data_IF_756561951874
#
_entry.id   IF_756561951874
#
_cell.length_a   1.000
_cell.length_b   1.000
_cell.length_c   1.000
_cell.angle_alpha   90.00
_cell.angle_beta   90.00
_cell.angle_gamma   90.00
#
_symmetry.space_group_name_H-M   'P 1'
#
loop_
_entity.id
_entity.type
_entity.pdbx_description
1 polymer ?
#
# COMPACT_ATOMS: atom_id res chain seq x y z
N UNK A 1 -38.82 -24.51 2.49
CA UNK A 1 -37.67 -24.28 3.35
C UNK A 1 -36.66 -24.51 2.42
N UNK A 2 -35.91 -24.38 0.95
CA UNK A 2 -34.87 -24.88 0.84
C UNK A 2 -34.26 -23.09 0.26
N UNK A 3 -35.44 -22.43 0.06
CA UNK A 3 -34.77 -20.85 -0.77
C UNK A 3 -34.11 -20.13 0.78
N UNK A 4 -34.97 -20.22 1.72
CA UNK A 4 -33.88 -18.90 2.91
C UNK A 4 -32.96 -20.02 2.97
N UNK A 5 -32.40 -21.39 2.77
CA UNK A 5 -31.00 -22.05 2.97
C UNK A 5 -29.60 -21.84 1.98
N UNK A 6 -30.73 -21.70 1.05
CA UNK A 6 -29.91 -20.85 0.00
C UNK A 6 -29.22 -19.56 0.29
N UNK A 7 -30.23 -18.93 -0.08
CA UNK A 7 -30.02 -17.25 0.56
C UNK A 7 -28.78 -16.95 1.53
N UNK A 8 -28.94 -17.99 2.60
CA UNK A 8 -28.21 -17.66 3.75
C UNK A 8 -26.85 -18.16 3.33
N UNK A 9 -26.77 -19.09 2.60
CA UNK A 9 -25.77 -20.19 2.24
C UNK A 9 -24.82 -18.92 0.87
N UNK A 10 -25.17 -18.23 0.05
CA UNK A 10 -25.22 -17.53 -0.46
C UNK A 10 -24.10 -16.04 0.31
N UNK A 11 -24.99 -15.70 1.34
CA UNK A 11 -25.00 -14.40 1.93
C UNK A 11 -23.56 -15.02 3.07
N UNK A 12 -23.57 -16.20 3.48
CA UNK A 12 -22.33 -16.39 4.05
C UNK A 12 -20.78 -16.59 3.13
N UNK A 13 -21.08 -17.22 2.07
CA UNK A 13 -20.31 -17.43 0.67
C UNK A 13 -19.57 -16.28 0.76
N UNK A 14 -20.21 -15.30 0.36
CA UNK A 14 -19.93 -13.73 0.07
C UNK A 14 -19.21 -12.86 1.48
N UNK A 15 -19.85 -13.68 2.89
CA UNK A 15 -18.80 -12.80 4.05
C UNK A 15 -17.69 -13.14 4.33
N UNK A 16 -16.67 -14.70 3.39
CA UNK A 16 -15.60 -15.27 3.86
C UNK A 16 -14.69 -14.68 2.78
N UNK A 17 -15.11 -13.83 1.42
CA UNK A 17 -14.57 -13.06 0.72
C UNK A 17 -13.09 -12.41 0.70
N UNK A 18 -13.18 -11.31 1.96
CA UNK A 18 -12.20 -10.41 2.66
C UNK A 18 -12.28 -10.54 4.18
N UNK A 19 -11.20 -10.09 4.59
CA UNK A 19 -10.63 -10.07 5.63
C UNK A 19 -10.14 -8.44 5.94
N UNK A 20 -10.80 -7.75 7.12
CA UNK A 20 -10.18 -6.75 7.35
C UNK A 20 -9.23 -6.88 9.08
N UNK A 21 -8.21 -6.56 8.71
CA UNK A 21 -7.55 -5.92 10.18
C UNK A 21 -6.45 -5.54 10.45
N UNK A 22 -5.43 -5.03 11.11
CA UNK A 22 -4.69 -4.42 11.27
C UNK A 22 -2.99 -5.02 11.27
N UNK A 23 -2.40 -4.19 9.73
CA UNK A 23 -1.09 -4.77 9.86
C UNK A 23 -0.72 -5.41 10.87
N UNK A 24 0.66 -6.55 11.25
CA UNK A 24 2.06 -6.89 11.90
C UNK A 24 2.43 -5.51 11.77
N UNK A 25 3.54 -5.42 12.66
CA UNK A 25 4.62 -5.08 13.02
C UNK A 25 5.37 -4.76 11.85
N UNK A 26 5.88 -6.19 11.26
CA UNK A 26 6.41 -6.45 10.24
C UNK A 26 6.15 -6.05 8.77
N UNK A 27 4.89 -5.85 8.87
CA UNK A 27 3.85 -5.45 7.76
C UNK A 27 4.08 -3.55 7.28
N UNK A 28 3.75 -3.23 8.78
CA UNK A 28 3.40 -1.73 8.96
C UNK A 28 5.34 -1.13 8.71
N UNK A 29 6.12 -1.83 8.62
CA UNK A 29 7.66 -1.35 8.63
C UNK A 29 7.87 -1.54 6.86
N UNK A 30 6.92 -1.97 6.09
CA UNK A 30 6.72 -1.91 4.76
C UNK A 30 6.48 -0.61 4.03
N UNK A 31 5.59 0.00 4.96
CA UNK A 31 5.20 1.34 4.02
C UNK A 31 5.61 2.45 4.93
N UNK A 32 5.40 3.55 4.07
CA UNK A 32 5.74 4.97 4.61
C UNK A 32 4.78 5.35 5.78
N UNK A 33 5.33 6.02 6.70
CA UNK A 33 4.74 6.46 7.78
C UNK A 33 4.97 8.22 8.39
N UNK A 34 4.24 8.60 9.55
CA UNK A 34 4.83 10.10 9.55
C UNK A 34 6.20 10.04 10.74
N UNK A 35 6.34 8.57 10.76
CA UNK A 35 7.85 7.85 11.53
C UNK A 35 9.02 8.72 10.70
N UNK A 36 8.89 8.06 9.19
CA UNK A 36 9.99 8.52 8.27
C UNK A 36 9.95 9.96 8.23
N UNK A 37 8.68 10.65 8.33
CA UNK A 37 8.78 12.29 7.93
C UNK A 37 9.35 13.23 9.50
N UNK A 38 9.50 12.73 10.77
CA UNK A 38 9.95 13.04 11.89
C UNK A 38 10.95 14.18 11.84
N UNK A 39 12.14 13.63 11.38
CA UNK A 39 13.19 14.81 10.92
C UNK A 39 12.83 16.05 10.23
N UNK A 40 11.52 15.89 9.61
CA UNK A 40 11.10 17.02 8.75
C UNK A 40 9.99 17.57 10.11
N UNK A 41 9.70 17.25 10.85
CA UNK A 41 8.85 17.97 11.74
C UNK A 41 7.37 17.27 11.92
N UNK A 42 7.01 16.62 11.24
CA UNK A 42 6.06 15.70 10.84
C UNK A 42 6.06 14.68 12.29
N UNK A 43 4.85 14.88 12.82
CA UNK A 43 4.62 14.61 14.11
C UNK A 43 3.14 13.87 14.29
N UNK A 44 3.09 13.20 14.91
CA UNK A 44 1.19 12.51 15.34
C UNK A 44 1.16 10.74 14.85
N UNK A 45 0.42 9.97 14.85
CA UNK A 45 -0.21 8.79 14.71
C UNK A 45 -0.84 8.70 13.49
N UNK A 46 -0.71 7.79 12.28
CA UNK A 46 -1.81 7.67 10.88
C UNK A 46 -2.45 6.37 11.57
N UNK A 47 -3.63 6.21 10.64
CA UNK A 47 -4.09 5.05 10.56
C UNK A 47 -3.68 3.75 9.71
N UNK A 48 -3.65 2.47 10.13
CA UNK A 48 -2.96 1.30 9.01
C UNK A 48 -4.60 0.78 9.10
N UNK A 49 -4.30 0.35 7.75
CA UNK A 49 -5.07 -0.84 6.91
C UNK A 49 -4.90 -2.11 6.37
N UNK A 50 -5.21 -3.31 6.93
CA UNK A 50 -5.08 -4.42 6.29
C UNK A 50 -5.98 -5.20 5.76
N UNK A 51 -6.39 -5.24 4.42
CA UNK A 51 -7.68 -5.77 3.61
C UNK A 51 -7.25 -7.14 2.66
N UNK A 52 -7.60 -8.41 2.86
CA UNK A 52 -7.26 -9.65 2.81
C UNK A 52 -8.44 -9.92 1.28
N UNK A 53 -8.05 -10.17 0.13
CA UNK A 53 -8.91 -10.40 -0.48
C UNK A 53 -8.92 -11.87 -1.23
N UNK A 54 -9.41 -13.30 -0.96
CA UNK A 54 -9.67 -14.21 -1.18
C UNK A 54 -9.28 -14.75 -2.21
N UNK A 55 -10.44 -14.17 -2.72
CA UNK A 55 -11.00 -14.39 -4.48
C UNK A 55 -9.76 -14.81 -5.44
N UNK A 56 -9.29 -13.38 -5.16
CA UNK A 56 -7.91 -13.32 -5.88
C UNK A 56 -6.48 -13.01 -5.55
N UNK A 57 -6.78 -13.75 -3.99
CA UNK A 57 -5.26 -13.59 -3.59
C UNK A 57 -4.31 -12.39 -3.14
N UNK A 58 -5.07 -11.71 -3.04
CA UNK A 58 -4.22 -10.12 -2.75
C UNK A 58 -4.62 -9.83 -1.27
N UNK A 59 -3.33 -9.04 -1.00
CA UNK A 59 -3.21 -8.19 0.85
C UNK A 59 -2.76 -6.82 0.31
N UNK A 60 -3.64 -6.21 0.36
CA UNK A 60 -3.68 -4.58 0.75
C UNK A 60 -3.61 -3.97 2.61
N UNK A 61 -2.11 -3.08 2.04
CA UNK A 61 -1.80 -2.50 3.76
C UNK A 61 -1.71 -1.29 3.17
N UNK A 62 -2.40 -0.32 3.85
CA UNK A 62 -2.24 0.96 3.67
C UNK A 62 -2.21 1.91 4.83
N UNK A 63 -1.27 3.09 5.19
CA UNK A 63 -1.28 3.91 5.90
C UNK A 63 -1.66 4.98 5.36
N UNK A 64 -2.65 5.71 5.96
CA UNK A 64 -3.54 7.11 6.35
C UNK A 64 -2.55 8.24 7.01
N UNK A 65 -2.23 9.07 6.95
CA UNK A 65 -2.05 10.36 8.18
C UNK A 65 -2.22 11.78 7.33
N UNK A 66 -3.46 12.49 7.67
CA UNK A 66 -3.59 13.94 7.97
C UNK A 66 -3.77 14.72 9.16
N UNK A 67 -2.74 15.19 9.41
CA UNK A 67 -3.28 16.15 10.64
C UNK A 67 -3.73 17.30 10.37
N UNK A 68 -4.03 17.25 9.14
CA UNK A 68 -4.44 18.72 8.71
C UNK A 68 -3.73 20.18 8.87
N UNK A 69 -2.54 19.85 8.99
CA UNK A 69 -1.55 21.16 8.86
C UNK A 69 -0.96 21.53 7.51
N UNK A 70 -1.88 20.97 6.60
CA UNK A 70 -0.91 20.68 5.17
C UNK A 70 -0.17 19.65 4.88
N UNK A 71 0.29 18.97 5.64
CA UNK A 71 0.91 17.23 5.11
C UNK A 71 -0.38 16.23 4.94
N UNK A 72 -0.13 15.94 4.22
CA UNK A 72 -0.75 14.46 3.83
C UNK A 72 0.03 13.34 3.16
N UNK A 73 -0.28 12.38 4.20
CA UNK A 73 0.28 10.80 3.51
C UNK A 73 -0.30 9.68 3.37
N UNK A 74 -0.91 9.16 2.04
CA UNK A 74 -1.29 7.84 1.67
C UNK A 74 0.16 7.47 1.35
N UNK A 75 0.13 5.94 1.88
CA UNK A 75 1.26 5.33 1.27
C UNK A 75 -0.13 3.32 1.28
N UNK A 76 0.37 3.10 -0.14
CA UNK A 76 -0.26 1.83 0.04
C UNK A 76 0.94 0.38 -0.61
N UNK A 77 0.79 -0.78 -0.32
CA UNK A 77 1.62 -1.77 -0.74
C UNK A 77 0.42 -2.85 -0.62
N UNK A 78 0.44 -3.50 -2.05
CA UNK A 78 -0.71 -4.71 -2.33
C UNK A 78 0.37 -5.61 -2.56
N UNK A 79 -0.47 -7.18 -2.31
CA UNK A 79 0.99 -7.92 -2.63
C UNK A 79 -0.22 -8.65 -3.77
N UNK A 80 0.31 -9.52 -4.37
CA UNK A 80 0.09 -10.15 -5.64
C UNK A 80 0.68 -11.45 -5.74
N UNK A 81 -0.33 -12.72 -5.90
CA UNK A 81 0.88 -14.07 -6.02
C UNK A 81 1.72 -14.00 -7.32
N UNK A 82 1.32 -13.07 -8.13
CA UNK A 82 2.03 -12.93 -9.71
C UNK A 82 2.68 -11.54 -10.10
N UNK A 83 4.03 -11.56 -10.36
CA UNK A 83 4.64 -10.27 -10.69
C UNK A 83 4.06 -9.48 -11.85
N UNK A 84 3.31 -9.84 -13.27
CA UNK A 84 2.67 -9.31 -13.99
C UNK A 84 1.38 -8.37 -13.28
N UNK A 85 0.41 -9.20 -12.37
CA UNK A 85 -0.80 -8.67 -11.97
C UNK A 85 -0.21 -7.74 -11.10
N UNK A 86 1.05 -7.21 -9.97
CA UNK A 86 1.55 -6.04 -9.23
C UNK A 86 1.78 -5.15 -10.26
N UNK A 87 2.48 -5.64 -11.32
CA UNK A 87 2.98 -4.52 -12.74
C UNK A 87 2.03 -3.36 -12.89
N UNK A 88 0.42 -4.25 -13.42
CA UNK A 88 -0.37 -3.70 -13.84
C UNK A 88 -1.17 -2.79 -12.92
N UNK A 89 -1.25 -3.30 -11.79
CA UNK A 89 -1.76 -2.66 -10.28
C UNK A 89 -0.94 -0.99 -10.54
N UNK A 90 0.12 -0.92 -10.31
CA UNK A 90 1.29 -0.28 -9.84
C UNK A 90 0.83 0.80 -11.20
N UNK A 91 0.77 0.38 -12.33
CA UNK A 91 0.32 1.34 -13.83
C UNK A 91 -1.21 2.05 -13.38
N UNK A 92 -1.90 1.23 -12.80
CA UNK A 92 -3.27 1.54 -12.82
C UNK A 92 -3.22 2.25 -11.54
N UNK A 93 -2.79 2.15 -10.37
CA UNK A 93 -2.78 3.20 -9.32
C UNK A 93 -2.20 4.95 -9.63
N UNK A 94 -0.35 4.73 -10.41
CA UNK A 94 0.26 5.88 -10.54
C UNK A 94 -0.97 6.82 -11.64
N UNK A 95 -1.36 6.00 -12.33
CA UNK A 95 -2.29 6.94 -13.29
C UNK A 95 -3.38 7.34 -12.84
N UNK A 96 -4.52 6.50 -11.94
CA UNK A 96 -5.45 6.84 -11.20
C UNK A 96 -5.46 7.86 -9.97
N UNK A 97 -3.96 8.33 -9.61
CA UNK A 97 -3.72 8.81 -8.68
C UNK A 97 -3.21 9.98 -9.09
N UNK A 98 -2.94 9.72 -10.39
CA UNK A 98 -2.55 10.97 -10.86
C UNK A 98 -3.83 11.82 -11.48
N UNK A 99 -4.85 11.02 -12.45
CA UNK A 99 -6.17 11.36 -12.62
C UNK A 99 -6.91 12.29 -11.36
N UNK A 100 -6.74 11.17 -10.36
CA UNK A 100 -7.34 12.50 -9.21
C UNK A 100 -6.67 13.31 -8.29
N UNK A 101 -5.46 13.55 -8.74
CA UNK A 101 -4.89 15.02 -8.35
C UNK A 101 -4.97 15.93 -9.27
N UNK A 102 -5.15 15.77 -10.92
CA UNK A 102 -5.66 16.59 -12.02
C UNK A 102 -6.84 17.25 -11.76
N UNK A 103 -7.14 17.78 -10.85
CA UNK A 103 -8.71 18.10 -11.06
C UNK A 103 -8.52 19.70 -11.53
N UNK A 104 -7.72 19.58 -12.17
CA UNK A 104 -7.24 21.13 -13.33
C UNK A 104 -6.29 21.93 -12.33
N UNK A 105 -5.64 21.51 -11.27
CA UNK A 105 -4.90 22.94 -10.30
C UNK A 105 -3.88 22.41 -10.39
N UNK A 106 -3.01 20.53 -10.70
CA UNK A 106 -2.30 19.80 -9.77
C UNK A 106 -1.38 19.34 -11.14
N UNK A 107 -0.02 20.34 -11.46
CA UNK A 107 0.32 19.04 -12.61
C UNK A 107 1.53 18.14 -12.29
N UNK A 108 1.78 17.06 -12.58
CA UNK A 108 2.91 16.46 -12.30
C UNK A 108 3.74 16.09 -13.40
N UNK A 109 5.04 16.96 -12.60
CA UNK A 109 5.94 16.54 -13.67
C UNK A 109 7.33 15.11 -13.11
N UNK A 110 7.57 14.14 -13.90
CA UNK A 110 8.48 13.80 -13.89
C UNK A 110 9.97 13.72 -13.06
N UNK A 111 10.09 13.24 -12.21
CA UNK A 111 11.35 13.18 -12.01
C UNK A 111 12.84 11.99 -12.24
N UNK A 112 13.58 12.26 -12.87
CA UNK A 112 13.67 10.92 -13.69
C UNK A 112 14.83 10.09 -12.16
N UNK A 113 14.36 8.83 -11.97
CA UNK A 113 15.27 7.95 -10.87
C UNK A 113 16.87 7.14 -11.55
N UNK A 114 18.03 7.63 -10.88
CA UNK A 114 18.67 7.08 -11.13
C UNK A 114 18.83 5.18 -10.93
N UNK A 115 17.87 5.10 -9.80
CA UNK A 115 17.81 3.53 -9.70
C UNK A 115 16.60 2.96 -10.12
N UNK A 116 17.19 1.47 -10.15
CA UNK A 116 16.53 0.65 -11.02
C UNK A 116 15.55 0.12 -9.44
N UNK A 117 14.66 0.45 -9.10
CA UNK A 117 13.97 -0.07 -7.87
C UNK A 117 13.44 -1.31 -8.36
N UNK A 118 12.54 -1.48 -8.91
CA UNK A 118 11.76 -2.68 -9.92
C UNK A 118 10.81 -1.86 -10.88
N UNK A 119 10.33 -2.81 -11.61
CA UNK A 119 9.21 -2.40 -13.17
C UNK A 119 8.92 -1.31 -12.46
N UNK A 120 8.40 -0.21 -13.44
CA UNK A 120 7.18 0.57 -13.06
C UNK A 120 7.93 1.59 -12.11
N UNK A 121 8.79 1.76 -11.95
CA UNK A 121 9.57 2.58 -10.69
C UNK A 121 9.33 4.25 -11.37
N UNK A 122 8.19 5.03 -11.35
CA UNK A 122 8.17 6.37 -11.35
C UNK A 122 8.29 7.39 -10.10
N UNK A 123 8.56 8.56 -10.29
CA UNK A 123 8.78 9.66 -9.35
C UNK A 123 7.95 10.62 -10.04
N UNK A 124 7.57 11.19 -9.20
CA UNK A 124 6.32 12.56 -9.85
C UNK A 124 6.54 13.66 -8.77
N UNK A 125 6.90 14.97 -9.07
CA UNK A 125 6.92 16.24 -8.32
C UNK A 125 5.25 16.43 -8.65
N UNK A 126 4.83 16.62 -7.79
CA UNK A 126 3.18 17.81 -7.61
C UNK A 126 3.52 19.25 -7.74
N UNK A 127 3.02 20.25 -8.80
CA UNK A 127 3.18 21.17 -8.65
C UNK A 127 1.48 21.84 -8.73
N UNK A 128 1.16 23.00 -7.48
CA UNK A 128 -0.09 23.17 -7.90
C UNK A 128 0.12 24.81 -7.55
N UNK A 129 -0.37 25.92 -8.42
CA UNK A 129 0.16 27.24 -8.68
C UNK A 129 2.00 27.96 -9.35
N UNK A 130 1.63 26.72 -9.94
CA UNK A 130 3.40 26.80 -10.03
C UNK A 130 4.59 26.50 -8.58
N UNK A 131 4.14 25.77 -7.55
CA UNK A 131 5.07 25.65 -6.56
C UNK A 131 4.84 24.56 -6.49
N UNK A 132 5.81 23.57 -5.92
CA UNK A 132 5.84 21.79 -5.34
C UNK A 132 5.30 22.28 -4.52
N UNK A 133 3.95 20.61 -4.07
CA UNK A 133 3.32 20.56 -2.78
C UNK A 133 3.63 19.55 -2.28
N UNK A 134 4.07 18.24 -3.27
CA UNK A 134 4.40 16.91 -3.15
C UNK A 134 5.20 15.99 -4.07
N UNK A 135 5.48 14.46 -3.32
CA UNK A 135 5.38 13.78 -4.59
C UNK A 135 4.40 12.71 -4.38
N UNK A 136 4.16 11.92 -6.22
CA UNK A 136 3.90 10.56 -6.19
C UNK A 136 5.31 9.84 -6.18
N UNK A 137 5.46 8.66 -5.73
CA UNK A 137 6.01 7.88 -6.47
C UNK A 137 5.52 6.53 -6.25
N UNK A 138 6.30 5.42 -7.32
CA UNK A 138 5.15 4.39 -7.48
C UNK A 138 6.56 3.20 -7.98
N UNK A 139 6.14 2.29 -7.59
CA UNK A 139 7.32 0.90 -8.11
C UNK A 139 6.69 -0.53 -7.71
N UNK A 140 6.74 -1.30 -8.55
CA UNK A 140 6.53 -2.61 -8.88
C UNK A 140 7.82 -3.40 -8.20
N UNK A 141 7.68 -4.50 -7.66
CA UNK A 141 8.83 -5.36 -7.37
C UNK A 141 8.63 -6.34 -7.16
N UNK A 142 8.51 -7.19 -8.05
CA UNK A 142 8.17 -8.98 -8.26
C UNK A 142 6.18 -8.40 -8.07
N UNK A 143 5.63 -9.44 -7.07
CA UNK A 143 3.95 -9.58 -6.72
C UNK A 143 4.10 -8.69 -5.88
N UNK A 144 4.88 -7.42 -5.59
CA UNK A 144 4.74 -6.28 -4.82
C UNK A 144 4.27 -4.74 -5.70
N UNK A 145 3.19 -3.89 -5.25
CA UNK A 145 3.35 -3.01 -6.15
C UNK A 145 2.86 -1.74 -4.56
N UNK A 146 3.79 -0.78 -4.66
CA UNK A 146 3.99 -0.17 -3.98
C UNK A 146 3.66 1.14 -4.22
N UNK A 147 2.88 2.31 -3.80
CA UNK A 147 2.71 3.71 -3.89
C UNK A 147 2.69 4.43 -2.66
N UNK A 148 2.98 5.94 -2.98
CA UNK A 148 2.96 6.50 -1.88
C UNK A 148 3.08 7.85 -2.42
N UNK A 149 2.01 9.00 -2.22
CA UNK A 149 1.81 10.05 -2.08
C UNK A 149 1.81 10.59 -0.88
N UNK A 150 1.96 12.28 -0.98
CA UNK A 150 2.35 13.33 0.76
C UNK A 150 2.51 14.42 -0.38
N UNK A 151 1.88 14.65 0.71
CA UNK A 151 1.81 16.92 0.09
C UNK A 151 2.44 17.52 1.70
N UNK A 152 2.73 18.38 1.25
CA UNK A 152 3.02 19.71 2.58
C UNK A 152 4.95 19.77 2.79
N UNK A 153 5.30 18.15 2.17
CA UNK A 153 6.34 18.00 1.74
C UNK A 153 6.95 17.75 0.61
N UNK A 154 7.79 17.80 0.14
CA UNK A 154 8.49 17.44 -1.09
C UNK A 154 10.04 16.77 -1.22
N UNK A 155 10.53 16.48 -2.66
CA UNK A 155 11.70 16.37 -2.69
C UNK A 155 12.03 16.71 -4.13
N UNK A 156 12.57 17.80 -4.49
CA UNK A 156 12.51 17.97 -6.10
C UNK A 156 13.72 17.76 -6.79
N UNK A 157 14.66 16.33 -5.87
CA UNK A 157 15.58 16.06 -7.02
C UNK A 157 15.48 14.91 -6.45
N UNK A 158 15.63 13.58 -7.63
CA UNK A 158 15.32 12.61 -7.32
C UNK A 158 16.64 11.56 -6.73
N UNK A 159 17.87 12.25 -6.21
CA UNK A 159 19.07 11.27 -5.70
C UNK A 159 18.43 12.06 -3.88
N UNK A 160 18.06 12.50 -3.60
CA UNK A 160 17.58 13.04 -2.51
C UNK A 160 16.11 12.30 -1.90
N UNK A 161 15.53 11.97 -3.04
CA UNK A 161 14.16 11.38 -2.57
C UNK A 161 14.74 9.50 -2.60
N UNK A 162 15.54 9.53 -3.16
CA UNK A 162 15.96 7.68 -3.99
C UNK A 162 17.02 8.04 -2.16
N UNK A 163 17.81 8.24 -1.72
CA UNK A 163 18.38 7.89 -0.24
C UNK A 163 17.00 8.23 0.47
N UNK A 164 16.08 8.74 0.61
CA UNK A 164 15.09 8.39 1.44
C UNK A 164 14.10 7.52 1.45
N UNK A 165 13.87 7.16 -0.01
CA UNK A 165 13.43 5.87 0.31
C UNK A 165 13.76 4.10 0.33
N UNK A 166 15.31 4.17 -0.36
CA UNK A 166 16.01 2.85 0.05
C UNK A 166 15.96 2.18 1.28
N UNK A 167 15.50 2.56 2.51
CA UNK A 167 15.57 1.47 3.53
C UNK A 167 14.40 0.76 3.19
N UNK A 168 12.94 1.38 2.97
CA UNK A 168 12.11 1.15 2.51
C UNK A 168 12.03 -0.17 1.27
N UNK A 169 12.85 0.23 0.08
CA UNK A 169 12.86 -0.33 -0.78
C UNK A 169 13.42 -1.66 -0.28
N UNK A 170 14.91 -1.79 0.48
CA UNK A 170 15.74 -2.71 0.73
C UNK A 170 14.24 -4.23 1.80
N UNK A 171 13.54 -3.48 2.68
CA UNK A 171 12.55 -4.05 3.29
C UNK A 171 11.13 -4.77 2.75
N UNK A 172 11.06 -3.87 1.21
CA UNK A 172 10.23 -4.69 1.02
C UNK A 172 10.69 -5.68 -0.61
N UNK A 173 11.83 -6.06 -1.04
CA UNK A 173 12.54 -7.02 -1.23
C UNK A 173 12.79 -8.45 -0.86
N UNK A 174 13.40 -7.90 0.29
CA UNK A 174 13.79 -9.04 1.78
C UNK A 174 12.14 -9.93 1.67
N UNK A 175 10.95 -9.02 1.58
CA UNK A 175 9.63 -9.52 2.51
C UNK A 175 9.26 -10.78 1.28
N UNK A 176 8.96 -11.70 2.14
CA UNK A 176 7.84 -12.83 1.46
C UNK A 176 6.78 -12.63 1.76
N UNK A 177 5.51 -12.50 1.17
CA UNK A 177 4.17 -12.47 1.86
C UNK A 177 4.00 -13.77 1.64
N UNK A 178 2.75 -14.31 2.55
CA UNK A 178 2.51 -15.32 2.98
C UNK A 178 1.52 -15.50 1.76
N UNK A 179 0.92 -16.67 1.42
CA UNK A 179 0.23 -16.90 0.60
C UNK A 179 -0.84 -16.86 1.64
N UNK A 180 -2.28 -15.81 0.70
CA UNK A 180 -3.37 -15.85 2.56
C UNK A 180 -3.82 -16.88 2.13
N UNK A 181 -4.55 -17.93 1.48
CA UNK A 181 -5.18 -19.05 1.99
C UNK A 181 -4.42 -20.35 2.34
N UNK A 182 -3.22 -20.28 2.07
CA UNK A 182 -2.37 -21.20 2.82
C UNK A 182 -2.22 -20.68 4.34
N UNK A 183 -2.05 -19.29 4.72
CA UNK A 183 -2.35 -18.73 6.10
C UNK A 183 -3.61 -18.94 6.86
N UNK A 184 -4.40 -18.43 6.12
CA UNK A 184 -5.46 -18.73 6.98
C UNK A 184 -5.81 -20.36 7.24
N UNK A 185 -5.86 -21.17 6.38
CA UNK A 185 -5.84 -22.63 6.62
C UNK A 185 -4.72 -23.01 7.97
N UNK A 186 -3.80 -22.60 7.85
CA UNK A 186 -3.05 -22.32 9.36
C UNK A 186 -3.58 -22.63 10.24
N UNK A 187 -3.92 -21.05 10.29
CA UNK A 187 -4.72 -20.52 11.57
C UNK A 187 -5.85 -21.05 12.16
N UNK A 188 -6.78 -22.07 11.15
CA UNK A 188 -7.70 -22.74 11.80
C UNK A 188 -7.15 -23.71 12.12
N UNK A 189 -5.89 -24.72 11.55
CA UNK A 189 -5.74 -25.80 12.63
C UNK A 189 -5.47 -25.44 13.38
N UNK A 190 -4.47 -23.99 14.42
CA UNK A 190 -4.13 -23.88 15.29
C UNK A 190 -5.09 -24.00 16.44
N UNK A 191 -6.27 -22.87 15.89
CA UNK A 191 -7.29 -22.77 17.01
C UNK A 191 -7.59 -23.92 17.46
N UNK A 192 -8.11 -24.91 16.52
CA UNK A 192 -9.02 -26.14 16.43
C UNK A 192 -8.22 -26.89 17.34
N UNK A 193 -6.24 -26.72 17.72
CA UNK A 193 -5.72 -27.38 18.60
C UNK A 193 -5.99 -27.03 20.05
N UNK A 194 -5.67 -25.69 20.11
CA UNK A 194 -6.34 -24.87 21.52
C UNK A 194 -7.59 -24.88 21.69
N UNK A 195 -8.31 -25.20 21.22
CA UNK A 195 -10.22 -25.62 21.39
C UNK A 195 -9.94 -26.91 22.35
N UNK A 196 -9.47 -28.06 21.53
CA UNK A 196 -9.58 -29.67 22.17
C UNK A 196 -8.34 -29.40 22.87
N UNK A 197 -7.65 -28.67 23.27
CA UNK A 197 -6.93 -28.39 24.80
C UNK A 197 -6.96 -28.49 26.31
N UNK A 198 -8.16 -27.56 25.76
CA UNK A 198 -9.36 -27.14 27.19
C UNK A 198 -10.24 -28.20 27.65
#
# INVERSE_FOLDING_TARGET
MYKGLCLLLSLALLLGCSRSDKPSRVEQNLLLTSADFTRYGIEGDGRFSRLITYWNRTTELTYEHNPGHGFFLHSSLKLFPEAGAALVNSMAESTGAGIGLDNGDVLQQELPLAGQYGSHSELKLLIKHGKPIGNLFSVSIGGKSFLALFTGLYFESAPAFEAFIAPKMAALRAYDPPDPIADWARQQVADDSESAAR
#
